data_IF_176520694468
#
_entry.id   IF_176520694468
#
_cell.length_a   1.000
_cell.length_b   1.000
_cell.length_c   1.000
_cell.angle_alpha   90.00
_cell.angle_beta   90.00
_cell.angle_gamma   90.00
#
_symmetry.space_group_name_H-M   'P 1'
#
loop_
_entity.id
_entity.type
_entity.pdbx_description
1 polymer ?
#
# COMPACT_ATOMS: atom_id res chain seq x y z
N UNK A 1 -23.81 -15.64 22.18
CA UNK A 1 -23.66 -15.25 20.93
C UNK A 1 -22.41 -14.52 20.35
N UNK A 2 -21.66 -15.58 20.74
CA UNK A 2 -19.96 -15.02 20.41
C UNK A 2 -19.45 -15.74 19.02
N UNK A 3 -20.68 -16.71 18.23
CA UNK A 3 -20.17 -17.15 16.86
C UNK A 3 -20.14 -16.20 15.69
N UNK A 4 -21.03 -14.87 15.47
CA UNK A 4 -21.31 -14.16 14.84
C UNK A 4 -19.85 -12.91 14.43
N UNK A 5 -19.58 -12.95 15.87
CA UNK A 5 -17.99 -11.97 15.58
C UNK A 5 -16.92 -12.94 14.98
N UNK A 6 -16.74 -14.03 15.74
CA UNK A 6 -15.91 -14.96 15.37
C UNK A 6 -15.89 -15.41 13.71
N UNK A 7 -17.11 -15.83 13.29
CA UNK A 7 -17.27 -16.20 12.06
C UNK A 7 -17.20 -15.00 11.11
N UNK A 8 -17.16 -13.64 11.16
CA UNK A 8 -17.01 -12.28 10.75
C UNK A 8 -15.74 -12.21 10.33
N UNK A 9 -14.36 -12.26 11.67
CA UNK A 9 -13.13 -12.26 11.61
C UNK A 9 -12.83 -13.71 10.37
N UNK A 10 -13.54 -14.54 10.76
CA UNK A 10 -13.00 -15.93 9.82
C UNK A 10 -12.94 -15.66 7.98
N UNK A 11 -14.43 -14.99 8.40
CA UNK A 11 -14.45 -14.74 6.57
C UNK A 11 -13.65 -13.61 6.33
N UNK A 12 -13.36 -12.21 6.88
CA UNK A 12 -12.56 -11.76 6.75
C UNK A 12 -11.50 -11.97 6.49
N UNK A 13 -10.27 -12.56 7.04
CA UNK A 13 -9.56 -13.53 6.72
C UNK A 13 -9.33 -14.14 5.75
N UNK A 14 -10.33 -15.16 4.84
CA UNK A 14 -10.61 -15.94 3.94
C UNK A 14 -10.59 -14.92 2.19
N UNK A 15 -11.23 -14.13 2.98
CA UNK A 15 -11.36 -12.71 1.92
C UNK A 15 -10.09 -12.13 1.60
N UNK A 16 -9.30 -11.94 2.48
CA UNK A 16 -8.09 -10.92 2.16
C UNK A 16 -6.76 -12.26 1.42
N UNK A 17 -7.14 -13.26 2.28
CA UNK A 17 -6.22 -14.66 1.52
C UNK A 17 -6.76 -14.89 0.13
N UNK A 18 -7.83 -14.66 -0.07
CA UNK A 18 -8.10 -15.02 -1.78
C UNK A 18 -7.93 -14.20 -2.44
N UNK A 19 -8.46 -12.68 -2.20
CA UNK A 19 -8.09 -12.02 -3.03
C UNK A 19 -6.16 -11.29 -2.94
N UNK A 20 -5.36 -11.26 -2.59
CA UNK A 20 -4.09 -11.26 -2.37
C UNK A 20 -3.63 -12.46 -2.95
N UNK A 21 -3.88 -13.78 -2.61
CA UNK A 21 -2.98 -14.81 -3.18
C UNK A 21 -3.66 -14.71 -5.06
N UNK A 22 -4.61 -14.85 -5.59
CA UNK A 22 -4.53 -13.98 -7.00
C UNK A 22 -3.94 -12.85 -7.21
N UNK A 23 -3.86 -11.67 -6.83
CA UNK A 23 -3.26 -10.71 -7.15
C UNK A 23 -1.71 -10.61 -6.81
N UNK A 24 -1.19 -11.72 -5.99
CA UNK A 24 -0.11 -12.08 -6.32
C UNK A 24 0.36 -12.68 -7.41
N UNK A 25 -0.14 -13.79 -7.46
CA UNK A 25 -0.26 -14.36 -8.91
C UNK A 25 -0.37 -13.59 -9.76
N UNK A 26 -1.14 -12.93 -10.38
CA UNK A 26 -0.93 -12.01 -11.67
C UNK A 26 0.30 -11.09 -11.57
N UNK A 27 0.36 -10.53 -10.27
CA UNK A 27 1.82 -9.44 -10.43
C UNK A 27 2.97 -10.15 -10.88
N UNK A 28 3.23 -11.20 -9.80
CA UNK A 28 4.26 -12.15 -10.61
C UNK A 28 4.31 -12.48 -11.64
N UNK A 29 3.33 -13.03 -12.34
CA UNK A 29 3.56 -13.58 -13.73
C UNK A 29 3.44 -11.92 -14.51
N UNK A 30 3.05 -10.83 -14.37
CA UNK A 30 3.65 -9.66 -15.17
C UNK A 30 5.00 -8.89 -14.57
N UNK A 31 5.23 -9.49 -13.75
CA UNK A 31 6.75 -8.54 -13.30
C UNK A 31 7.76 -9.45 -13.93
N UNK A 32 7.56 -10.77 -14.57
CA UNK A 32 8.45 -11.89 -14.60
C UNK A 32 8.96 -11.53 -16.23
N UNK A 33 10.03 -11.02 -16.22
CA UNK A 33 10.83 -11.28 -17.66
C UNK A 33 11.34 -12.72 -18.04
N UNK A 34 11.08 -12.86 -19.34
CA UNK A 34 11.22 -13.93 -19.87
C UNK A 34 11.77 -13.63 -21.35
N UNK A 35 12.49 -13.14 -21.75
CA UNK A 35 13.59 -12.38 -22.96
C UNK A 35 14.45 -13.71 -23.47
N UNK A 36 14.03 -14.45 -24.19
CA UNK A 36 14.84 -15.39 -25.09
C UNK A 36 15.71 -15.60 -26.19
N UNK A 37 16.69 -14.82 -26.74
CA UNK A 37 17.02 -14.13 -28.08
C UNK A 37 16.69 -13.52 -28.38
N UNK A 38 16.63 -12.31 -27.72
CA UNK A 38 16.10 -10.59 -27.54
C UNK A 38 14.29 -10.42 -27.97
N UNK A 39 13.73 -11.63 -28.05
CA UNK A 39 12.19 -11.99 -28.19
C UNK A 39 11.17 -12.59 -26.76
N UNK A 40 10.53 -11.25 -25.92
CA UNK A 40 9.25 -11.61 -25.11
C UNK A 40 8.81 -12.68 -24.76
N UNK A 41 9.25 -13.99 -24.07
CA UNK A 41 8.32 -14.86 -24.29
C UNK A 41 7.02 -15.15 -23.38
N UNK A 42 7.35 -14.00 -22.74
CA UNK A 42 6.18 -14.01 -21.63
C UNK A 42 5.08 -12.61 -21.98
N UNK A 43 3.57 -13.39 -22.88
CA UNK A 43 2.95 -12.52 -23.13
C UNK A 43 1.97 -11.39 -22.40
N UNK A 44 2.42 -11.67 -20.76
CA UNK A 44 1.75 -10.95 -20.04
C UNK A 44 2.52 -9.76 -19.41
N UNK A 45 4.14 -10.04 -19.77
CA UNK A 45 4.77 -8.91 -19.28
C UNK A 45 4.89 -7.64 -19.07
N UNK A 46 4.52 -7.25 -18.17
CA UNK A 46 4.73 -5.62 -18.03
C UNK A 46 5.77 -5.26 -17.57
N UNK A 47 6.67 -4.51 -18.27
CA UNK A 47 8.03 -3.58 -17.99
C UNK A 47 7.27 -2.46 -16.50
N UNK A 48 9.11 -2.85 -15.71
CA UNK A 48 8.50 -2.03 -14.21
C UNK A 48 8.10 -1.07 -14.13
N UNK A 49 9.00 -0.05 -15.11
CA UNK A 49 7.76 1.46 -15.20
C UNK A 49 6.94 1.47 -15.57
N UNK A 50 5.85 0.88 -15.78
CA UNK A 50 4.72 0.81 -16.27
C UNK A 50 3.86 0.26 -15.00
N UNK A 51 4.46 -0.56 -14.63
CA UNK A 51 3.93 -1.51 -13.57
C UNK A 51 3.60 -1.01 -12.12
N UNK A 52 4.93 -0.22 -11.72
CA UNK A 52 4.93 0.94 -10.79
C UNK A 52 4.27 1.98 -10.98
N UNK A 53 4.22 2.73 -12.35
CA UNK A 53 3.22 3.97 -12.13
C UNK A 53 2.10 3.69 -11.99
N UNK A 54 1.31 2.13 -12.86
CA UNK A 54 -0.24 2.07 -12.74
C UNK A 54 -0.49 1.61 -11.06
N UNK A 55 0.10 0.70 -10.76
CA UNK A 55 0.13 0.18 -9.34
C UNK A 55 0.37 0.89 -8.29
N UNK A 56 1.63 1.53 -8.38
CA UNK A 56 1.65 2.51 -7.27
C UNK A 56 0.85 4.05 -7.15
N UNK A 57 0.43 4.52 -8.84
CA UNK A 57 -0.42 5.48 -8.96
C UNK A 57 -1.71 5.32 -8.27
N UNK A 58 -2.03 3.90 -8.16
CA UNK A 58 -3.48 3.41 -7.49
C UNK A 58 -3.27 3.62 -6.36
N UNK A 59 -2.76 3.03 -5.40
CA UNK A 59 -2.19 3.20 -4.39
C UNK A 59 -2.06 4.88 -4.00
N UNK A 60 -1.44 5.55 -4.47
CA UNK A 60 -1.05 6.87 -4.02
C UNK A 60 -2.59 7.51 -4.17
N UNK A 61 -3.46 7.96 -5.03
CA UNK A 61 -5.05 7.97 -5.21
C UNK A 61 -5.30 7.88 -4.14
N UNK A 62 -5.54 6.19 -3.84
CA UNK A 62 -6.31 6.39 -2.84
C UNK A 62 -5.92 6.75 -1.60
N UNK A 63 -4.53 6.88 -1.12
CA UNK A 63 -3.99 7.34 0.10
C UNK A 63 -4.33 8.88 0.14
N UNK A 64 -4.06 9.72 -0.99
CA UNK A 64 -5.16 11.43 -1.75
C UNK A 64 -6.33 11.16 -1.36
N UNK A 65 -7.32 10.19 -1.38
CA UNK A 65 -8.61 10.60 -1.39
C UNK A 65 -9.02 10.13 0.34
N UNK A 66 -8.27 9.28 0.53
CA UNK A 66 -8.77 9.35 2.31
C UNK A 66 -8.27 10.64 2.95
N UNK A 67 -7.26 11.15 2.35
CA UNK A 67 -6.43 12.32 3.25
C UNK A 67 -7.34 13.52 2.83
N UNK A 68 -8.05 13.57 1.93
CA UNK A 68 -9.16 14.62 1.21
C UNK A 68 -8.75 15.97 1.48
N UNK A 69 -7.14 16.21 0.98
CA UNK A 69 -6.54 17.35 0.80
C UNK A 69 -6.33 18.02 -0.49
N UNK A 70 -7.31 17.09 -1.23
CA UNK A 70 -7.07 17.65 -2.72
C UNK A 70 -7.19 19.04 -3.19
N UNK A 71 -8.65 19.39 -2.24
CA UNK A 71 -9.25 20.34 -2.94
C UNK A 71 -8.51 21.94 -2.13
N UNK A 72 -7.84 21.74 -1.06
CA UNK A 72 -7.10 22.60 -0.52
C UNK A 72 -5.61 22.81 -1.21
N UNK A 73 -5.04 21.29 -1.11
CA UNK A 73 -3.93 21.83 -2.08
C UNK A 73 -4.02 22.45 -4.16
N UNK A 74 -5.09 21.61 -4.17
CA UNK A 74 -5.81 22.99 -5.82
C UNK A 74 -5.95 24.18 -5.47
N UNK A 75 -6.70 24.56 -4.39
CA UNK A 75 -6.60 26.00 -4.16
C UNK A 75 -5.57 26.53 -3.66
N UNK A 76 -4.51 26.03 -2.78
CA UNK A 76 -3.42 26.68 -2.67
C UNK A 76 -2.31 26.81 -3.74
N UNK A 77 -2.36 25.68 -4.62
CA UNK A 77 -1.63 25.93 -5.57
C UNK A 77 -1.81 27.04 -6.51
N UNK A 78 -3.09 27.07 -7.27
CA UNK A 78 -3.64 28.36 -7.87
C UNK A 78 -3.56 30.14 -7.23
N UNK A 79 -3.18 29.21 -5.31
CA UNK A 79 -2.92 31.13 -5.10
C UNK A 79 -1.23 31.31 -5.03
N UNK A 80 -0.59 30.44 -5.14
CA UNK A 80 1.00 30.27 -4.77
C UNK A 80 0.98 30.71 -3.32
N UNK A 81 0.75 30.55 -2.41
CA UNK A 81 0.74 30.50 -0.73
C UNK A 81 1.49 29.46 -0.44
N UNK A 82 2.49 29.69 0.14
CA UNK A 82 3.59 28.56 0.65
C UNK A 82 2.87 28.28 2.15
N UNK A 83 2.40 28.75 2.98
CA UNK A 83 2.00 28.14 4.23
C UNK A 83 0.75 27.04 4.10
N UNK A 84 0.20 27.19 2.60
CA UNK A 84 -0.72 25.78 2.74
C UNK A 84 0.23 24.38 2.25
N UNK A 85 1.56 24.93 1.95
CA UNK A 85 2.73 23.20 2.16
C UNK A 85 2.65 22.57 3.56
N UNK A 86 2.22 23.39 4.95
CA UNK A 86 2.55 22.65 6.02
C UNK A 86 1.18 22.07 6.53
N UNK A 87 -0.26 22.83 5.62
CA UNK A 87 -1.21 21.90 5.65
C UNK A 87 -2.23 20.72 5.05
N UNK A 88 -1.19 20.65 4.11
CA UNK A 88 -0.92 19.45 3.37
C UNK A 88 0.34 18.53 3.20
N UNK A 89 0.60 18.35 4.36
CA UNK A 89 2.53 17.95 4.56
C UNK A 89 1.73 16.52 4.38
N UNK A 90 1.05 15.83 4.83
CA UNK A 90 0.97 14.03 4.34
C UNK A 90 0.91 13.79 3.22
N UNK A 91 -0.24 14.73 2.05
CA UNK A 91 -0.52 14.48 0.68
C UNK A 91 1.32 14.92 0.07
N UNK A 92 1.74 15.82 0.63
CA UNK A 92 3.05 15.93 -0.40
C UNK A 92 4.21 14.65 0.10
N UNK A 93 4.44 14.20 1.56
CA UNK A 93 4.91 13.45 1.77
C UNK A 93 4.76 12.18 1.30
N UNK A 94 3.54 11.35 0.83
CA UNK A 94 3.04 10.57 -0.06
C UNK A 94 3.14 10.57 -1.18
N UNK A 95 3.28 11.90 -2.02
CA UNK A 95 3.92 11.79 -3.39
C UNK A 95 5.62 12.11 -3.79
N UNK A 96 6.27 12.84 -2.42
CA UNK A 96 7.44 12.23 -2.49
C UNK A 96 7.83 10.84 -2.50
N UNK A 97 6.89 10.29 -1.43
CA UNK A 97 7.74 8.31 -1.18
C UNK A 97 7.17 7.43 -2.52
N UNK A 98 5.93 8.36 -2.97
CA UNK A 98 5.89 7.07 -4.48
C UNK A 98 7.02 7.84 -5.03
N UNK A 99 7.64 8.78 -5.71
CA UNK A 99 8.29 9.14 -6.37
C UNK A 99 9.78 8.63 -6.08
N UNK A 100 10.60 9.05 -4.90
CA UNK A 100 11.27 8.07 -4.37
C UNK A 100 11.61 6.65 -4.67
N UNK A 101 10.23 5.87 -4.54
CA UNK A 101 10.10 4.44 -4.34
C UNK A 101 10.08 3.81 -6.05
N UNK A 102 9.59 4.96 -6.74
CA UNK A 102 9.67 4.55 -8.16
C UNK A 102 10.88 4.79 -8.85
N UNK A 103 11.61 5.53 -8.07
CA UNK A 103 12.97 5.91 -8.42
C UNK A 103 13.69 4.65 -8.33
N UNK A 104 13.83 4.10 -7.03
CA UNK A 104 14.34 2.79 -6.46
C UNK A 104 14.27 1.69 -7.35
N UNK A 105 12.75 1.83 -7.54
CA UNK A 105 11.89 0.01 -8.29
C UNK A 105 12.52 -0.03 -9.89
N UNK A 106 12.66 1.66 -10.31
CA UNK A 106 13.22 0.93 -11.73
C UNK A 106 14.63 1.40 -11.86
N UNK A 107 15.26 2.13 -11.11
CA UNK A 107 16.67 2.34 -11.46
C UNK A 107 17.94 1.71 -10.62
N UNK A 108 17.54 1.36 -9.26
CA UNK A 108 18.48 1.23 -8.21
C UNK A 108 18.13 -0.36 -7.88
N UNK A 109 17.06 -0.90 -7.98
CA UNK A 109 16.64 -2.31 -7.28
C UNK A 109 15.97 -3.09 -8.29
N UNK A 110 16.72 -4.24 -8.70
CA UNK A 110 16.29 -5.51 -9.21
C UNK A 110 15.91 -6.12 -8.69
N UNK A 111 14.11 -6.05 -8.29
CA UNK A 111 13.40 -6.90 -7.82
C UNK A 111 13.33 -7.97 -8.08
N UNK A 112 12.75 -9.32 -6.81
CA UNK A 112 12.80 -10.35 -7.95
C UNK A 112 10.90 -10.43 -8.01
N UNK A 113 11.04 -11.00 -9.54
CA UNK A 113 9.66 -11.15 -9.58
C UNK A 113 8.36 -11.81 -8.70
N UNK A 114 9.16 -12.94 -8.05
CA UNK A 114 8.68 -14.14 -7.45
C UNK A 114 7.92 -13.92 -6.03
N UNK A 115 8.49 -12.62 -5.55
CA UNK A 115 8.41 -12.62 -4.10
C UNK A 115 8.42 -11.07 -4.00
N UNK A 116 9.81 -10.22 -4.07
CA UNK A 116 9.96 -8.80 -3.96
C UNK A 116 8.78 -7.96 -4.08
N UNK A 117 8.93 -8.53 -5.53
CA UNK A 117 7.72 -7.07 -6.53
C UNK A 117 6.43 -7.09 -5.95
N UNK A 118 5.95 -8.82 -5.30
CA UNK A 118 4.41 -8.59 -4.82
C UNK A 118 4.64 -8.10 -3.32
N UNK A 119 5.45 -8.13 -2.71
CA UNK A 119 5.76 -7.80 -1.60
C UNK A 119 5.55 -6.20 -1.07
N UNK A 120 6.62 -5.15 -2.40
CA UNK A 120 6.38 -4.46 -2.71
C UNK A 120 5.28 -3.43 -2.57
N UNK A 121 4.40 -4.00 -3.27
CA UNK A 121 3.45 -3.05 -3.63
C UNK A 121 2.86 -3.27 -2.90
N UNK A 122 2.23 -4.77 -2.36
CA UNK A 122 0.84 -4.75 -1.28
C UNK A 122 1.38 -4.42 0.21
N UNK A 123 2.90 -4.60 0.58
CA UNK A 123 3.35 -4.00 1.80
C UNK A 123 3.42 -2.37 1.91
N UNK A 124 4.02 -1.76 0.47
CA UNK A 124 3.68 -0.13 0.37
C UNK A 124 2.56 -0.15 0.58
N UNK A 125 0.88 -0.29 -0.09
CA UNK A 125 -0.12 0.15 0.64
C UNK A 125 -0.57 -0.20 1.73
N UNK A 126 -0.52 -1.45 2.58
CA UNK A 126 -0.11 -1.74 4.07
C UNK A 126 0.11 -0.61 4.83
N UNK A 127 1.35 -0.26 4.22
CA UNK A 127 2.35 0.72 5.32
C UNK A 127 1.56 2.22 4.83
N UNK A 128 1.29 2.72 3.58
CA UNK A 128 0.50 3.69 3.71
C UNK A 128 -0.94 3.34 4.27
N UNK A 129 -1.45 2.67 4.62
CA UNK A 129 -2.81 2.37 5.50
C UNK A 129 -2.39 2.38 6.71
N UNK A 130 -1.57 2.02 7.33
CA UNK A 130 -0.90 2.24 8.52
C UNK A 130 -0.29 3.99 8.82
N UNK A 131 -0.07 4.31 7.99
CA UNK A 131 0.35 5.77 8.12
C UNK A 131 -0.69 6.36 7.88
N UNK A 132 -2.18 6.44 7.44
CA UNK A 132 -2.99 6.64 7.50
C UNK A 132 -4.00 6.58 8.42
N UNK A 133 -4.14 5.82 9.23
CA UNK A 133 -4.68 5.39 10.83
C UNK A 133 -4.15 6.07 11.66
N UNK A 134 -2.65 6.04 11.84
CA UNK A 134 -2.12 6.70 12.62
C UNK A 134 -2.61 8.38 12.80
N UNK A 135 -2.28 8.68 11.36
CA UNK A 135 -2.73 10.39 11.33
C UNK A 135 -1.70 11.24 12.01
N UNK A 136 -0.28 10.86 12.31
CA UNK A 136 0.86 11.21 12.64
C UNK A 136 1.94 11.92 12.16
N UNK A 137 1.74 12.27 10.65
CA UNK A 137 2.52 12.48 9.43
C UNK A 137 2.70 14.13 9.80
N UNK A 138 2.04 14.77 9.94
CA UNK A 138 2.34 16.01 10.42
C UNK A 138 3.08 16.75 11.07
N UNK A 139 3.00 15.95 12.30
CA UNK A 139 4.01 15.89 13.68
C UNK A 139 5.62 15.08 13.27
N UNK A 140 5.74 13.84 12.41
CA UNK A 140 6.52 13.15 12.19
C UNK A 140 7.74 14.39 11.01
N UNK A 141 6.90 15.06 10.26
CA UNK A 141 7.66 16.45 9.33
C UNK A 141 7.96 17.15 10.06
N UNK A 142 7.23 17.69 10.91
CA UNK A 142 7.44 19.26 11.73
C UNK A 142 9.33 19.23 12.15
N UNK A 143 10.08 20.14 11.88
CA UNK A 143 10.97 20.09 12.25
C UNK A 143 11.19 20.42 14.20
N UNK A 144 10.25 21.02 14.30
CA UNK A 144 10.39 20.82 15.93
C UNK A 144 10.24 19.15 16.49
N UNK A 145 9.14 18.65 16.06
CA UNK A 145 9.18 17.20 16.32
C UNK A 145 10.19 16.12 16.17
N UNK A 146 10.64 15.92 15.42
CA UNK A 146 12.00 15.54 15.03
C UNK A 146 13.40 16.16 16.27
N UNK A 147 13.06 17.31 16.75
CA UNK A 147 14.08 17.86 17.69
C UNK A 147 13.60 17.31 19.27
N UNK A 148 12.13 17.50 19.48
CA UNK A 148 12.13 16.56 20.90
C UNK A 148 11.60 15.25 20.56
N UNK A 149 11.53 14.54 19.86
CA UNK A 149 11.42 13.08 19.77
C UNK A 149 11.32 12.42 20.94
N UNK A 150 11.22 12.10 21.94
CA UNK A 150 10.59 11.18 23.00
C UNK A 150 9.56 10.47 22.69
N UNK A 151 10.86 8.83 22.59
CA UNK A 151 9.89 7.44 22.11
C UNK A 151 9.14 6.46 23.11
N UNK A 152 9.14 7.73 24.24
CA UNK A 152 7.82 6.70 25.18
C UNK A 152 6.79 7.93 25.06
N UNK A 153 6.79 9.22 24.81
CA UNK A 153 5.50 9.58 24.66
C UNK A 153 4.95 9.88 23.00
N UNK A 154 5.97 9.43 22.09
CA UNK A 154 5.23 9.47 20.60
C UNK A 154 5.32 8.40 20.24
N UNK A 155 4.82 7.56 20.63
CA UNK A 155 4.42 5.84 20.09
C UNK A 155 3.61 5.93 19.15
N UNK A 156 2.86 6.60 18.29
CA UNK A 156 2.24 6.88 17.53
C UNK A 156 3.56 6.93 16.32
N UNK A 157 4.46 8.11 16.23
CA UNK A 157 5.50 8.24 15.34
C UNK A 157 6.27 7.17 15.46
N UNK A 158 6.70 6.66 16.09
CA UNK A 158 7.47 5.74 16.67
C UNK A 158 7.01 4.28 15.44
N UNK A 159 5.71 3.98 15.54
CA UNK A 159 4.76 2.98 14.68
C UNK A 159 4.88 3.46 13.79
N UNK A 160 4.83 4.32 13.01
CA UNK A 160 5.07 4.89 11.60
C UNK A 160 6.57 4.83 10.70
N UNK A 161 7.52 5.35 11.81
CA UNK A 161 8.74 5.20 11.57
C UNK A 161 9.40 4.00 11.12
N UNK A 162 8.88 3.27 12.45
CA UNK A 162 9.24 1.97 12.13
C UNK A 162 8.64 0.81 11.29
N UNK A 163 6.98 1.03 10.81
CA UNK A 163 6.66 0.49 9.74
C UNK A 163 7.34 0.65 8.11
N UNK A 164 7.81 2.09 8.35
CA UNK A 164 8.32 2.18 7.18
C UNK A 164 9.81 1.75 6.72
N UNK A 165 10.64 1.42 8.30
CA UNK A 165 12.37 1.01 8.33
C UNK A 165 11.73 -0.93 7.71
N UNK A 166 10.75 -1.33 8.80
CA UNK A 166 10.65 -2.69 8.69
C UNK A 166 10.35 -2.86 7.35
N UNK A 167 9.26 -2.30 6.86
CA UNK A 167 9.01 -3.12 5.72
C UNK A 167 10.12 -2.37 3.90
N UNK A 168 10.87 -1.24 4.95
CA UNK A 168 12.40 -1.02 4.05
C UNK A 168 13.08 -2.73 3.71
N UNK A 169 13.52 -2.50 5.06
CA UNK A 169 14.31 -3.57 5.63
C UNK A 169 13.57 -5.43 4.97
N UNK A 170 12.16 -5.42 4.86
CA UNK A 170 11.79 -6.85 4.84
C UNK A 170 11.96 -6.64 3.30
N UNK A 171 11.33 -5.84 2.39
CA UNK A 171 11.37 -6.11 0.61
C UNK A 171 12.61 -6.42 0.71
N UNK A 172 14.12 -5.57 1.03
CA UNK A 172 15.43 -6.02 0.55
C UNK A 172 15.70 -7.65 1.22
N UNK A 173 15.75 -7.84 1.98
CA UNK A 173 15.42 -9.00 2.71
C UNK A 173 14.92 -10.51 2.52
N UNK A 174 13.66 -10.00 1.82
CA UNK A 174 12.48 -11.09 2.40
C UNK A 174 12.96 -12.60 1.77
N UNK A 175 13.69 -12.49 0.62
CA UNK A 175 14.37 -13.82 0.35
C UNK A 175 15.22 -14.88 1.46
N UNK A 176 15.72 -13.97 2.30
CA UNK A 176 16.07 -14.40 3.43
C UNK A 176 15.36 -15.06 4.76
N UNK A 177 13.90 -14.13 4.22
CA UNK A 177 13.01 -14.62 5.43
C UNK A 177 11.98 -15.97 4.67
N UNK A 178 12.75 -17.06 4.69
CA UNK A 178 11.74 -18.30 4.11
C UNK A 178 10.43 -18.23 5.03
N UNK A 179 9.92 -17.88 6.33
CA UNK A 179 8.70 -17.68 6.14
C UNK A 179 7.39 -17.17 5.77
N UNK A 180 8.19 -16.01 5.37
CA UNK A 180 7.60 -14.90 4.72
C UNK A 180 7.03 -15.02 3.35
N UNK A 181 8.58 -15.25 2.54
CA UNK A 181 8.74 -15.63 1.30
C UNK A 181 7.65 -16.98 0.69
N UNK A 182 7.77 -17.68 1.46
CA UNK A 182 6.59 -18.67 0.86
C UNK A 182 5.23 -18.48 1.02
N UNK A 183 4.96 -18.23 1.77
CA UNK A 183 3.21 -17.32 2.20
C UNK A 183 3.11 -16.05 2.19
N UNK A 184 3.19 -15.64 1.29
CA UNK A 184 3.23 -14.23 1.39
C UNK A 184 1.80 -13.56 1.48
N UNK A 185 0.47 -13.75 0.75
CA UNK A 185 -0.37 -13.52 1.27
C UNK A 185 -1.34 -14.44 2.59
N UNK A 186 -0.46 -15.22 2.91
CA UNK A 186 -0.84 -15.15 4.68
C UNK A 186 -0.17 -14.49 5.30
N UNK A 187 1.25 -13.52 4.93
CA UNK A 187 1.08 -12.85 6.19
C UNK A 187 0.65 -11.53 5.87
N UNK A 188 0.51 -11.16 4.82
CA UNK A 188 -0.04 -9.83 4.63
C UNK A 188 -1.45 -9.98 5.01
N UNK A 189 -2.30 -10.94 4.55
CA UNK A 189 -3.48 -10.78 5.30
C UNK A 189 -3.86 -11.36 7.00
N UNK A 190 -2.66 -11.74 7.45
CA UNK A 190 -2.16 -11.70 9.02
C UNK A 190 -2.20 -9.87 9.15
N UNK A 191 -1.20 -9.07 8.95
CA UNK A 191 -1.29 -8.03 9.02
C UNK A 191 -2.12 -6.83 8.29
N UNK A 192 -2.85 -7.25 7.83
CA UNK A 192 -4.36 -6.70 7.56
C UNK A 192 -5.16 -7.10 8.48
N UNK A 193 -5.39 -8.24 8.67
CA UNK A 193 -6.26 -8.58 9.71
C UNK A 193 -6.08 -8.04 11.38
N UNK A 194 -4.82 -8.22 11.55
CA UNK A 194 -4.42 -7.67 13.08
C UNK A 194 -4.53 -6.13 13.08
N UNK A 195 -4.31 -5.16 12.35
CA UNK A 195 -4.43 -3.97 11.61
C UNK A 195 -6.04 -3.40 12.17
N UNK A 196 -6.53 -3.99 11.23
CA UNK A 196 -8.41 -3.90 10.80
C UNK A 196 -8.80 -4.34 12.69
N UNK A 197 -8.57 -4.76 13.03
CA UNK A 197 -9.36 -5.13 14.08
C UNK A 197 -8.44 -4.62 15.61
N UNK A 198 -7.48 -4.36 15.71
CA UNK A 198 -7.02 -3.01 16.90
C UNK A 198 -7.58 -1.84 16.07
N UNK A 199 -7.52 -1.28 14.71
CA UNK A 199 -8.05 0.29 15.17
C UNK A 199 -9.62 -0.03 14.90
N UNK A 200 -10.19 -1.54 14.68
CA UNK A 200 -11.49 -1.09 14.54
C UNK A 200 -11.88 -0.93 15.88
N UNK A 201 -11.17 -1.53 17.38
CA UNK A 201 -11.75 -1.72 18.29
C UNK A 201 -11.70 -0.59 18.65
N UNK A 202 -10.08 0.16 18.68
CA UNK A 202 -10.04 1.54 18.94
C UNK A 202 -11.04 2.50 18.34
N UNK A 203 -11.48 2.78 17.31
CA UNK A 203 -12.50 3.24 16.55
C UNK A 203 -13.69 3.06 17.24
N UNK A 204 -14.05 2.08 17.97
CA UNK A 204 -15.20 1.67 18.16
C UNK A 204 -15.33 2.95 20.00
N UNK A 205 -14.67 3.09 20.09
CA UNK A 205 -14.32 3.49 21.77
C UNK A 205 -14.64 5.17 21.74
N UNK A 206 -14.84 5.29 20.71
CA UNK A 206 -15.64 7.33 20.85
C UNK A 206 -14.81 8.06 21.40
N UNK A 207 -13.95 8.06 21.55
CA UNK A 207 -12.86 8.97 22.34
C UNK A 207 -12.41 9.98 21.71
N UNK A 208 -12.85 10.06 19.93
CA UNK A 208 -12.21 10.94 19.07
C UNK A 208 -12.71 12.22 18.56
N UNK A 209 -11.97 13.01 18.15
CA UNK A 209 -12.61 14.19 17.33
C UNK A 209 -13.07 13.66 16.33
N UNK A 210 -14.39 14.54 15.82
CA UNK A 210 -15.23 14.04 14.63
C UNK A 210 -14.15 13.88 13.61
N UNK A 211 -13.42 15.21 13.48
CA UNK A 211 -12.75 15.06 11.56
C UNK A 211 -11.44 13.93 11.67
N UNK A 212 -10.96 13.96 13.15
CA UNK A 212 -9.92 12.61 13.54
C UNK A 212 -10.57 11.14 13.15
N UNK A 213 -12.19 10.98 13.66
CA UNK A 213 -12.89 9.77 13.34
C UNK A 213 -12.93 9.80 12.18
N UNK A 214 -13.65 9.92 11.34
CA UNK A 214 -14.13 10.68 9.80
C UNK A 214 -12.74 10.06 8.89
N UNK A 215 -11.84 10.91 9.54
CA UNK A 215 -10.41 10.13 8.61
C UNK A 215 -9.97 9.23 8.74
N UNK A 216 -9.97 8.30 9.83
CA UNK A 216 -9.23 7.05 10.51
C UNK A 216 -9.97 5.81 10.15
N UNK A 217 -11.74 6.58 9.72
CA UNK A 217 -12.92 5.46 9.10
C UNK A 217 -12.39 5.42 7.79
N UNK A 218 -12.40 6.02 7.40
CA UNK A 218 -11.74 6.04 5.76
C UNK A 218 -10.77 5.47 5.55
N UNK A 219 -9.50 5.95 6.22
CA UNK A 219 -8.02 4.75 6.48
C UNK A 219 -8.26 3.11 6.69
N UNK A 220 -9.71 3.26 7.77
CA UNK A 220 -10.03 1.94 8.15
C UNK A 220 -10.50 1.20 6.45
N UNK A 221 -11.29 2.01 6.07
CA UNK A 221 -12.21 1.73 4.64
C UNK A 221 -11.26 0.95 3.72
N UNK A 222 -10.01 2.53 3.52
CA UNK A 222 -8.97 1.78 2.54
C UNK A 222 -8.44 0.37 2.62
N UNK A 223 -7.98 0.25 4.19
CA UNK A 223 -7.43 -1.10 4.66
C UNK A 223 -8.22 -2.23 4.60
N UNK A 224 -9.88 -2.31 4.68
CA UNK A 224 -10.32 -3.26 3.91
C UNK A 224 -10.77 -3.29 2.88
N UNK A 225 -10.40 -2.70 1.89
CA UNK A 225 -11.34 -2.27 0.53
C UNK A 225 -9.66 -3.08 -0.22
N UNK A 226 -8.82 -2.61 0.27
CA UNK A 226 -7.09 -2.75 -0.08
C UNK A 226 -6.80 -4.39 -1.15
N UNK A 227 -7.25 -5.43 -0.51
CA UNK A 227 -7.07 -6.66 -1.13
C UNK A 227 -8.35 -6.81 -2.42
N UNK A 228 -9.56 -6.06 -2.46
CA UNK A 228 -10.70 -6.40 -3.46
C UNK A 228 -9.95 -5.25 -4.91
N UNK A 229 -9.38 -4.29 -4.20
CA UNK A 229 -9.38 -2.81 -4.99
C UNK A 229 -7.94 -3.39 -6.12
N UNK A 230 -7.26 -3.75 -5.34
CA UNK A 230 -5.59 -4.36 -6.39
C UNK A 230 -5.76 -5.54 -7.04
N UNK A 231 -7.22 -6.64 -6.47
CA UNK A 231 -7.15 -7.75 -7.31
C UNK A 231 -7.73 -7.14 -8.91
N UNK A 232 -9.17 -6.32 -8.56
CA UNK A 232 -9.80 -6.58 -9.77
C UNK A 232 -8.66 -4.91 -10.76
N UNK A 233 -7.60 -4.14 -10.22
CA UNK A 233 -6.84 -3.52 -10.90
C UNK A 233 -6.10 -4.52 -11.57
N UNK A 234 -5.39 -5.40 -10.87
CA UNK A 234 -4.00 -6.47 -11.49
C UNK A 234 -4.77 -7.39 -12.16
N UNK A 235 -6.18 -7.86 -12.38
CA UNK A 235 -7.21 -8.41 -13.21
C UNK A 235 -7.33 -7.83 -14.56
N UNK A 236 -7.80 -6.73 -14.65
CA UNK A 236 -7.98 -5.39 -15.41
C UNK A 236 -6.68 -5.63 -16.70
N UNK A 237 -5.40 -5.00 -15.72
CA UNK A 237 -4.32 -5.26 -16.66
C UNK A 237 -3.91 -6.37 -17.55
N UNK A 238 -3.91 -7.67 -16.68
CA UNK A 238 -3.56 -9.30 -16.98
C UNK A 238 -4.52 -9.37 -17.93
N UNK A 239 -5.63 -9.16 -18.05
CA UNK A 239 -6.41 -8.98 -19.16
C UNK A 239 -6.56 -8.65 -20.68
N UNK A 240 -5.51 -7.30 -20.22
CA UNK A 240 -5.03 -6.94 -20.84
C UNK A 240 -4.26 -7.29 -22.21
N UNK A 241 -3.09 -8.04 -21.95
CA UNK A 241 -2.34 -8.84 -22.28
C UNK A 241 -2.40 -10.07 -21.72
N UNK A 242 -3.34 -10.60 -22.39
CA UNK A 242 -3.83 -11.92 -21.84
C UNK A 242 -2.77 -13.26 -22.55
N UNK A 243 -2.24 -13.88 -21.90
CA UNK A 243 -1.14 -14.74 -22.51
C UNK A 243 -1.80 -15.76 -23.03
N UNK A 244 -2.69 -15.92 -23.58
CA UNK A 244 -3.69 -17.00 -24.94
C UNK A 244 -3.79 -15.82 -25.81
N UNK A 245 -2.71 -15.95 -26.92
CA UNK A 245 -2.44 -15.31 -28.60
C UNK A 245 -4.39 -15.66 -29.27
N UNK A 246 -4.75 -16.48 -28.84
CA UNK A 246 -6.15 -17.11 -29.41
C UNK A 246 -7.04 -16.01 -29.00
N UNK A 247 -7.60 -15.84 -27.52
CA UNK A 247 -8.16 -14.89 -26.99
C UNK A 247 -7.75 -13.21 -27.41
N UNK A 248 -6.52 -13.06 -27.28
CA UNK A 248 -6.11 -11.71 -27.85
C UNK A 248 -6.47 -11.07 -29.58
N UNK A 249 -5.90 -11.78 -29.75
CA UNK A 249 -6.37 -12.00 -31.82
C UNK A 249 -7.60 -12.00 -31.79
N UNK A 250 -8.98 -12.20 -31.28
CA UNK A 250 -9.95 -12.19 -31.51
C UNK A 250 -11.05 -10.62 -31.11
N UNK A 251 -10.22 -9.74 -30.55
CA UNK A 251 -10.78 -8.15 -30.57
C UNK A 251 -9.71 -7.13 -30.79
#
# INVERSE_FOLDING_TARGET
GYVVPVLGIYLFWLYCNKFLEMSIGYLSTMARDITIAGTQMNTSYYPMEKLALIVGGVILICFLLVQNEIPSLFRGLRRREWNIISECSSSIFAILCFVLSYILVTSALDLSPGAQVPFFFFGGAIVAGVLLLQDNLDEILSLSGIRSFNPRENLGAVISVGSIVVFAALTLNISMVQPISQDIPTFLSAVILITVLYWGWRLSQEGMKPAVQAKRTAALGYMVFLPFIMYLLLRVLYLQHDPDPVMQNRW
#
